data_IF_821324233751
#
_entry.id   IF_821324233751
#
_cell.length_a   1.000
_cell.length_b   1.000
_cell.length_c   1.000
_cell.angle_alpha   90.00
_cell.angle_beta   90.00
_cell.angle_gamma   90.00
#
_symmetry.space_group_name_H-M   'P 1'
#
loop_
_entity.id
_entity.type
_entity.pdbx_description
1 polymer ?
#
# COMPACT_ATOMS: atom_id res chain seq x y z
N UNK A 1 -2.08 25.08 -6.94
CA UNK A 1 -2.03 24.03 -5.55
C UNK A 1 -0.96 23.81 -5.92
N UNK A 2 -0.09 23.83 -4.62
CA UNK A 2 1.09 23.77 -4.53
C UNK A 2 1.88 22.26 -4.08
N UNK A 3 2.18 21.26 -4.81
CA UNK A 3 2.68 19.94 -4.29
C UNK A 3 3.85 20.11 -3.28
N UNK A 4 3.21 19.56 -1.86
CA UNK A 4 3.90 19.87 -1.05
C UNK A 4 5.27 19.13 -1.12
N UNK A 5 6.21 19.49 -1.43
CA UNK A 5 7.71 18.51 -2.06
C UNK A 5 7.95 17.93 0.00
N UNK A 6 8.09 16.58 -0.41
CA UNK A 6 7.91 15.68 0.57
C UNK A 6 9.56 16.03 1.34
N UNK A 7 9.45 16.07 2.94
CA UNK A 7 10.95 16.48 3.81
C UNK A 7 11.55 15.42 3.72
N UNK A 8 12.83 15.18 3.65
CA UNK A 8 14.26 14.52 3.46
C UNK A 8 13.76 12.86 4.02
N UNK A 9 13.31 13.11 5.63
CA UNK A 9 12.86 12.10 5.99
C UNK A 9 11.84 11.51 5.81
N UNK A 10 10.78 12.50 5.12
CA UNK A 10 9.17 11.33 4.60
C UNK A 10 9.72 10.73 3.13
N UNK A 11 10.90 11.15 2.48
CA UNK A 11 11.31 10.89 1.39
C UNK A 11 12.20 9.50 1.26
N UNK A 12 12.81 8.96 2.78
CA UNK A 12 13.67 8.14 3.18
C UNK A 12 12.46 7.19 3.77
N UNK A 13 11.74 7.70 4.51
CA UNK A 13 10.26 6.28 5.06
C UNK A 13 9.65 6.08 4.03
N UNK A 14 9.21 6.84 2.67
CA UNK A 14 9.02 6.30 1.77
C UNK A 14 9.55 5.69 0.68
N UNK A 15 10.91 5.59 0.45
CA UNK A 15 11.82 4.90 0.13
C UNK A 15 12.28 3.54 0.28
N UNK A 16 12.21 3.50 1.77
CA UNK A 16 11.92 1.78 2.72
C UNK A 16 10.86 1.37 2.04
N UNK A 17 9.36 2.06 2.41
CA UNK A 17 8.24 1.20 2.31
C UNK A 17 8.09 0.98 1.02
N UNK A 18 8.46 1.81 -0.03
CA UNK A 18 8.46 1.51 -1.35
C UNK A 18 9.39 0.11 -1.79
N UNK A 19 10.62 -0.01 -1.51
CA UNK A 19 11.58 -0.89 -0.99
C UNK A 19 11.00 -2.13 -0.82
N UNK A 20 10.36 -2.51 0.37
CA UNK A 20 9.64 -3.36 0.78
C UNK A 20 8.47 -4.33 0.05
N UNK A 21 7.66 -3.58 -0.32
CA UNK A 21 6.52 -3.46 -1.55
C UNK A 21 6.89 -3.99 -2.76
N UNK A 22 8.28 -3.97 -3.30
CA UNK A 22 8.49 -3.63 -4.67
C UNK A 22 9.99 -4.82 -4.97
N UNK A 23 10.62 -5.24 -3.42
CA UNK A 23 11.77 -6.65 -3.72
C UNK A 23 11.10 -7.85 -3.54
N UNK A 24 10.04 -8.23 -3.34
CA UNK A 24 9.35 -9.50 -2.97
C UNK A 24 10.11 -9.49 -1.81
N UNK A 25 10.68 -8.80 -0.86
CA UNK A 25 11.30 -9.13 0.42
C UNK A 25 10.06 -9.19 1.41
N UNK A 26 9.80 -10.74 1.64
CA UNK A 26 8.54 -11.07 2.29
C UNK A 26 8.84 -10.73 3.82
N UNK A 27 10.13 -10.73 4.30
CA UNK A 27 9.91 -10.61 5.84
C UNK A 27 10.04 -9.16 6.49
N UNK A 28 10.54 -8.29 5.04
CA UNK A 28 10.45 -6.42 5.42
C UNK A 28 8.37 -6.27 5.00
N UNK A 29 7.83 -7.68 4.58
CA UNK A 29 6.23 -7.22 3.80
C UNK A 29 5.87 -7.66 5.35
N UNK A 30 6.50 -8.47 6.10
CA UNK A 30 5.46 -8.78 7.53
C UNK A 30 5.70 -7.82 8.29
N UNK A 31 7.23 -7.52 8.40
CA UNK A 31 7.33 -6.87 9.51
C UNK A 31 6.36 -5.42 9.52
N UNK A 32 6.59 -4.91 8.04
CA UNK A 32 5.70 -3.60 8.08
C UNK A 32 4.01 -3.95 7.94
N UNK A 33 3.47 -5.14 7.51
CA UNK A 33 2.42 -4.92 8.27
C UNK A 33 2.09 -5.59 9.39
N UNK A 34 2.99 -6.13 9.90
CA UNK A 34 3.09 -6.41 11.90
C UNK A 34 2.86 -4.51 12.27
N UNK A 35 4.06 -3.94 12.02
CA UNK A 35 3.34 -2.55 12.24
C UNK A 35 2.80 -1.43 12.35
N UNK A 36 1.98 -1.92 11.08
CA UNK A 36 0.80 -1.17 10.71
C UNK A 36 -0.64 -1.70 11.59
N UNK A 37 -0.52 -2.88 11.94
CA UNK A 37 -1.61 -3.52 12.90
C UNK A 37 -1.28 -3.31 13.96
N UNK A 38 -0.16 -2.63 14.83
CA UNK A 38 -0.02 -2.57 16.16
C UNK A 38 -0.46 -1.09 16.15
N UNK A 39 -0.10 -0.22 15.02
CA UNK A 39 0.11 0.98 14.80
C UNK A 39 -1.60 1.64 15.20
N UNK A 40 -2.51 0.22 14.58
CA UNK A 40 -3.74 0.43 14.26
C UNK A 40 -4.80 -0.21 15.75
N UNK A 41 -3.92 -0.63 16.33
CA UNK A 41 -4.04 -1.43 17.69
C UNK A 41 -5.20 -2.56 17.78
N UNK A 42 -4.89 -3.44 16.28
CA UNK A 42 -5.62 -4.66 16.04
C UNK A 42 -5.21 -5.81 16.82
N UNK A 43 -6.06 -6.33 17.30
CA UNK A 43 -6.18 -7.76 18.57
C UNK A 43 -6.87 -8.67 18.14
N UNK A 44 -6.28 -9.89 18.40
CA UNK A 44 -7.37 -11.19 17.79
C UNK A 44 -7.93 -11.17 16.66
N UNK A 45 -8.96 -11.71 16.40
CA UNK A 45 -10.24 -12.22 15.53
C UNK A 45 -10.01 -10.91 14.50
N UNK A 46 -9.69 -9.74 15.10
CA UNK A 46 -9.80 -8.41 13.71
C UNK A 46 -8.49 -8.34 13.49
N UNK A 47 -7.67 -8.52 14.20
CA UNK A 47 -5.95 -8.36 13.54
C UNK A 47 -5.86 -9.80 12.29
N UNK A 48 -6.62 -11.16 13.08
CA UNK A 48 -6.42 -12.11 11.89
C UNK A 48 -7.42 -12.10 10.20
N UNK A 49 -8.41 -11.05 10.90
CA UNK A 49 -9.41 -10.94 9.62
C UNK A 49 -8.94 -9.51 8.71
N UNK A 50 -8.22 -8.49 9.67
CA UNK A 50 -7.74 -8.08 8.75
C UNK A 50 -6.18 -8.10 7.91
N UNK A 51 -5.24 -9.09 8.39
CA UNK A 51 -4.18 -9.45 7.75
C UNK A 51 -5.04 -10.15 6.28
N UNK A 52 -5.33 -11.21 6.86
CA UNK A 52 -6.07 -12.20 5.20
C UNK A 52 -6.61 -11.18 4.50
N UNK A 53 -7.05 -9.98 4.58
CA UNK A 53 -7.77 -9.14 3.74
C UNK A 53 -7.05 -8.55 3.08
N UNK A 54 -5.33 -8.43 3.61
CA UNK A 54 -4.24 -7.54 3.29
C UNK A 54 -3.55 -8.47 2.37
N UNK A 55 -3.12 -9.73 3.03
CA UNK A 55 -2.83 -10.54 2.28
C UNK A 55 -3.11 -11.06 0.98
N UNK A 56 -4.83 -11.13 0.49
CA UNK A 56 -5.34 -11.38 -0.59
C UNK A 56 -4.87 -10.42 -1.36
N UNK A 57 -5.25 -9.20 -1.01
CA UNK A 57 -5.04 -7.54 -1.85
C UNK A 57 -3.34 -7.31 -2.31
N UNK A 58 -2.68 -7.99 -1.56
CA UNK A 58 -1.28 -7.97 -1.96
C UNK A 58 -0.53 -8.76 -2.80
N UNK A 59 -1.18 -9.94 -2.76
CA UNK A 59 -1.20 -10.88 -3.77
C UNK A 59 -1.78 -10.25 -5.07
N UNK A 60 -2.67 -10.41 -5.10
CA UNK A 60 -3.40 -9.49 -6.39
C UNK A 60 -2.44 -8.01 -6.68
N UNK A 61 -1.77 -7.52 -6.23
CA UNK A 61 -0.90 -6.71 -6.53
C UNK A 61 0.37 -7.05 -7.23
N UNK A 62 1.07 -7.59 -6.74
CA UNK A 62 2.15 -8.62 -7.17
C UNK A 62 1.90 -9.07 -8.10
N UNK A 63 0.65 -9.83 -8.64
CA UNK A 63 0.24 -10.67 -10.18
C UNK A 63 -0.27 -9.18 -11.21
N UNK A 64 0.10 -8.23 -10.92
CA UNK A 64 -0.27 -6.91 -11.60
C UNK A 64 1.10 -6.75 -12.05
N UNK A 65 2.35 -6.61 -11.41
CA UNK A 65 3.65 -6.44 -11.74
C UNK A 65 4.09 -7.04 -12.66
N UNK A 66 3.40 -8.70 -12.09
CA UNK A 66 4.17 -10.10 -13.21
C UNK A 66 3.02 -9.75 -14.21
N UNK A 67 2.29 -8.91 -14.85
CA UNK A 67 1.91 -8.75 -16.36
C UNK A 67 1.95 -7.79 -17.14
N UNK A 68 2.34 -6.72 -16.27
CA UNK A 68 3.43 -5.40 -16.50
C UNK A 68 3.85 -5.14 -17.76
N UNK A 69 4.40 -5.92 -17.76
CA UNK A 69 4.97 -6.20 -19.07
C UNK A 69 3.96 -5.83 -20.63
N UNK A 70 2.75 -5.73 -20.40
CA UNK A 70 1.81 -5.83 -21.44
C UNK A 70 0.66 -4.49 -21.60
N UNK A 71 1.24 -3.56 -20.57
CA UNK A 71 0.51 -2.40 -19.83
C UNK A 71 1.53 -0.93 -20.07
N UNK A 72 0.77 -0.02 -20.09
CA UNK A 72 1.48 1.04 -19.83
C UNK A 72 1.96 1.89 -18.51
N UNK A 73 2.43 2.80 -18.06
CA UNK A 73 2.46 2.90 -16.86
C UNK A 73 1.55 3.91 -16.25
N UNK A 74 0.49 4.62 -16.75
CA UNK A 74 -0.74 5.33 -16.70
C UNK A 74 -1.69 4.35 -16.15
N UNK A 75 -1.75 3.17 -16.98
CA UNK A 75 -2.68 1.88 -17.39
C UNK A 75 -2.33 1.11 -15.85
N UNK A 76 -1.07 1.25 -15.12
CA UNK A 76 -0.27 0.11 -14.66
C UNK A 76 -0.77 0.95 -12.92
N UNK A 77 -0.81 2.48 -12.97
CA UNK A 77 -0.88 2.60 -12.15
C UNK A 77 -2.29 3.27 -11.65
N UNK A 78 -3.32 3.19 -12.59
CA UNK A 78 -4.78 2.78 -12.49
C UNK A 78 -5.37 1.48 -11.65
N UNK A 79 -4.67 0.40 -12.66
CA UNK A 79 -4.44 -0.80 -11.83
C UNK A 79 -4.56 -0.86 -10.21
N UNK A 80 -3.51 -0.27 -10.02
CA UNK A 80 -2.65 -0.17 -9.07
C UNK A 80 -3.89 0.71 -7.92
N UNK A 81 -3.98 1.39 -8.31
CA UNK A 81 -5.30 2.55 -7.34
C UNK A 81 -6.96 1.81 -7.23
N UNK A 82 -7.12 1.48 -8.06
CA UNK A 82 -8.59 0.30 -8.70
C UNK A 82 -8.10 -1.10 -7.32
N UNK A 83 -6.61 -1.23 -6.92
CA UNK A 83 -6.54 -2.49 -5.94
C UNK A 83 -6.71 -2.06 -4.63
N UNK A 84 -5.72 -0.61 -4.56
CA UNK A 84 -6.59 -0.10 -3.01
C UNK A 84 -7.61 0.50 -2.63
N UNK A 85 -8.31 0.90 -3.45
CA UNK A 85 -9.88 1.12 -3.36
C UNK A 85 -10.80 0.21 -3.35
N UNK A 86 -10.45 -1.24 -3.84
CA UNK A 86 -11.26 -2.40 -3.18
C UNK A 86 -10.67 -2.84 -1.48
N UNK A 87 -9.20 -2.79 -1.67
CA UNK A 87 -8.88 -3.09 -0.31
C UNK A 87 -9.28 -2.36 1.08
N UNK A 88 -9.92 -0.60 0.64
CA UNK A 88 -10.33 0.20 1.11
C UNK A 88 -11.58 0.23 1.60
N UNK A 89 -12.60 -0.76 0.55
CA UNK A 89 -14.24 -1.15 0.31
C UNK A 89 -14.18 -2.52 1.41
N UNK A 90 -13.25 -3.39 1.18
CA UNK A 90 -12.81 -4.98 2.21
C UNK A 90 -12.59 -4.58 3.52
N UNK A 91 -12.23 -3.60 3.73
CA UNK A 91 -12.00 -3.35 5.32
C UNK A 91 -12.60 -2.39 6.18
N UNK A 92 -13.27 -1.58 5.45
CA UNK A 92 -14.33 -0.53 5.99
C UNK A 92 -15.42 -0.75 7.14
N UNK A 93 -15.89 -1.83 6.79
CA UNK A 93 -16.31 -2.37 7.87
C UNK A 93 -16.03 -3.55 9.11
N UNK A 94 -14.89 -3.56 9.09
CA UNK A 94 -14.23 -4.24 10.05
C UNK A 94 -13.70 -2.84 10.90
N UNK A 95 -12.95 -1.98 10.18
CA UNK A 95 -11.97 -1.24 11.06
C UNK A 95 -12.92 0.06 11.37
N UNK A 96 -12.62 0.46 12.70
CA UNK A 96 -12.97 1.92 13.03
C UNK A 96 -12.45 3.41 12.17
N UNK A 97 -13.29 4.01 12.70
CA UNK A 97 -12.93 5.39 11.76
C UNK A 97 -11.50 5.41 11.65
N UNK A 98 -10.81 5.72 13.42
CA UNK A 98 -9.30 5.90 13.74
C UNK A 98 -8.46 4.92 12.51
N UNK A 99 -8.59 3.83 12.88
CA UNK A 99 -7.86 2.25 12.29
C UNK A 99 -8.01 2.29 10.66
N UNK A 100 -9.42 3.30 10.35
CA UNK A 100 -9.53 3.41 8.63
C UNK A 100 -8.82 4.31 8.06
N UNK A 101 -8.36 5.19 8.94
CA UNK A 101 -7.49 6.65 8.35
C UNK A 101 -5.80 5.97 8.20
N UNK A 102 -5.90 5.52 9.29
CA UNK A 102 -4.52 5.06 9.11
C UNK A 102 -4.06 4.00 8.30
N UNK A 103 -4.83 3.19 7.91
CA UNK A 103 -5.08 2.07 6.89
C UNK A 103 -4.86 2.54 5.35
N UNK A 104 -5.85 4.03 5.08
CA UNK A 104 -5.58 4.69 3.97
C UNK A 104 -5.05 5.54 3.74
N UNK A 105 -4.25 6.00 4.72
CA UNK A 105 -2.84 6.96 4.50
C UNK A 105 -1.66 6.54 4.84
N UNK A 106 -1.69 4.92 5.18
CA UNK A 106 -1.18 3.89 4.92
C UNK A 106 -0.78 3.01 3.36
N UNK A 107 -1.74 2.89 2.82
CA UNK A 107 -1.32 2.59 0.90
C UNK A 107 -1.74 3.71 0.20
N UNK A 108 -1.94 4.84 0.42
CA UNK A 108 -1.98 6.02 0.09
C UNK A 108 -0.44 6.22 -0.37
N UNK A 109 0.38 6.33 0.61
CA UNK A 109 1.78 6.13 0.56
C UNK A 109 2.68 5.17 0.12
N UNK A 110 2.26 3.87 -0.45
CA UNK A 110 2.68 3.22 -0.89
C UNK A 110 2.46 3.11 -2.26
N UNK A 111 1.44 3.78 -2.69
CA UNK A 111 0.79 4.16 -4.15
C UNK A 111 1.82 5.01 -4.86
N UNK A 112 1.76 6.35 -3.77
CA UNK A 112 2.74 7.21 -4.51
C UNK A 112 3.92 7.12 -4.67
N UNK A 113 4.64 5.75 -3.58
CA UNK A 113 5.60 5.57 -3.96
C UNK A 113 6.10 4.59 -4.56
N UNK A 114 5.20 3.69 -5.21
CA UNK A 114 5.14 2.82 -5.93
C UNK A 114 5.27 3.72 -7.45
N UNK A 115 4.43 4.09 -7.41
CA UNK A 115 4.26 4.77 -8.50
C UNK A 115 6.04 5.92 -9.19
N UNK A 116 6.21 6.97 -7.86
CA UNK A 116 7.26 7.38 -8.33
C UNK A 116 8.67 6.52 -8.27
N UNK A 117 8.66 5.02 -7.77
CA UNK A 117 9.25 4.46 -8.40
C UNK A 117 9.37 3.94 -9.69
N UNK A 118 7.91 3.84 -10.08
CA UNK A 118 8.36 2.91 -11.64
C UNK A 118 8.39 4.32 -12.78
N UNK A 119 8.36 5.67 -12.24
CA UNK A 119 8.24 6.32 -13.35
C UNK A 119 7.10 6.64 -13.97
N UNK A 120 5.83 5.95 -13.22
CA UNK A 120 4.41 6.60 -13.46
C UNK A 120 4.07 7.50 -13.38
N UNK A 121 4.47 8.60 -12.46
CA UNK A 121 4.00 9.67 -12.31
C UNK A 121 4.21 10.11 -14.00
N UNK A 122 2.90 11.12 -14.47
CA UNK A 122 2.89 11.94 -15.32
C UNK A 122 3.16 12.69 -14.45
N UNK A 123 3.81 14.07 -15.12
CA UNK A 123 3.97 15.11 -15.09
C UNK A 123 2.65 16.31 -15.15
#
# INVERSE_FOLDING_TARGET
MQAQDLTKQQKEDLKFKVHMFTHNDEELQTLWYEDRMDEMMLQGKLREQYQLIVKYHVFKMKQLDEIANSHTGPEMQSKLKARVNLLNEDVKDILNKAQFEIHKNSWEAIVRGVTLRKGWATN
#
